data_IF_042446387132
#
_entry.id   IF_042446387132
#
_cell.length_a   1.000
_cell.length_b   1.000
_cell.length_c   1.000
_cell.angle_alpha   90.00
_cell.angle_beta   90.00
_cell.angle_gamma   90.00
#
_symmetry.space_group_name_H-M   'P 1'
#
loop_
_entity.id
_entity.type
_entity.pdbx_description
1 polymer ?
#
# COMPACT_ATOMS: atom_id res chain seq x y z
N UNK A 1 36.91 -42.75 -34.22
CA UNK A 1 36.15 -41.86 -34.68
C UNK A 1 35.57 -41.78 -32.84
N UNK A 2 35.78 -40.32 -31.99
CA UNK A 2 35.71 -40.29 -30.44
C UNK A 2 34.64 -39.61 -30.74
N UNK A 3 33.41 -39.82 -30.36
CA UNK A 3 31.96 -39.06 -29.56
C UNK A 3 31.97 -38.59 -28.56
N UNK A 4 32.64 -37.94 -28.23
CA UNK A 4 32.65 -37.09 -26.38
C UNK A 4 30.92 -37.24 -25.94
N UNK A 5 30.26 -37.84 -25.35
CA UNK A 5 29.07 -37.49 -24.51
C UNK A 5 28.82 -36.59 -23.63
N UNK A 6 28.49 -35.67 -23.70
CA UNK A 6 28.73 -34.44 -22.62
C UNK A 6 27.33 -34.66 -22.06
N UNK A 7 27.11 -35.13 -20.58
CA UNK A 7 25.56 -35.35 -19.98
C UNK A 7 25.19 -33.34 -19.59
N UNK A 8 24.32 -32.77 -20.23
CA UNK A 8 23.54 -31.54 -20.15
C UNK A 8 22.50 -32.00 -18.95
N UNK A 9 23.42 -31.63 -17.87
CA UNK A 9 22.88 -31.40 -16.56
C UNK A 9 21.65 -30.05 -16.95
N UNK A 10 20.35 -30.64 -16.56
CA UNK A 10 19.56 -29.65 -16.58
C UNK A 10 19.18 -28.96 -15.19
N UNK A 11 19.99 -28.13 -14.88
CA UNK A 11 19.72 -27.29 -13.87
C UNK A 11 17.87 -27.26 -13.22
N UNK A 12 17.43 -27.77 -12.26
CA UNK A 12 16.26 -27.33 -11.96
C UNK A 12 16.00 -26.03 -11.70
N UNK A 13 15.06 -24.98 -12.55
CA UNK A 13 14.37 -23.77 -12.40
C UNK A 13 14.22 -23.45 -11.29
N UNK A 14 15.32 -23.00 -10.73
CA UNK A 14 15.38 -22.29 -9.15
C UNK A 14 14.16 -21.06 -9.27
N UNK A 15 12.50 -21.67 -9.20
CA UNK A 15 11.30 -20.86 -9.19
C UNK A 15 10.82 -20.68 -7.59
N UNK A 16 11.96 -20.04 -6.94
CA UNK A 16 12.04 -19.42 -5.71
C UNK A 16 12.14 -17.46 -6.02
N UNK A 17 11.10 -17.45 -7.09
CA UNK A 17 10.66 -15.86 -7.12
C UNK A 17 9.94 -15.93 -5.79
N UNK A 18 10.10 -14.71 -4.59
CA UNK A 18 9.45 -14.47 -3.27
C UNK A 18 8.21 -14.63 -3.91
N UNK A 19 7.12 -15.42 -3.69
CA UNK A 19 6.02 -16.11 -3.80
C UNK A 19 5.50 -14.61 -3.17
N UNK A 20 5.25 -13.74 -3.88
CA UNK A 20 4.74 -12.19 -3.71
C UNK A 20 3.18 -12.21 -2.64
N UNK A 21 3.73 -12.58 -1.07
CA UNK A 21 2.52 -12.32 -0.37
C UNK A 21 1.82 -11.45 -0.99
N UNK A 22 0.03 -11.55 -0.83
CA UNK A 22 -0.70 -10.65 -1.04
C UNK A 22 -1.02 -9.57 0.11
N UNK A 23 0.04 -8.72 0.11
CA UNK A 23 0.18 -7.39 0.80
C UNK A 23 -0.11 -6.13 -0.70
N UNK A 24 -1.32 -5.45 0.69
CA UNK A 24 -1.84 -4.11 0.17
C UNK A 24 -1.61 -3.33 0.76
N UNK A 25 -1.29 -2.14 0.46
CA UNK A 25 -1.43 -0.50 0.86
C UNK A 25 -2.12 -0.12 0.86
N UNK A 26 -2.69 0.87 1.62
CA UNK A 26 -3.93 2.01 1.78
C UNK A 26 -2.93 3.19 1.95
N UNK A 27 -2.52 4.14 1.04
CA UNK A 27 -1.94 5.28 1.38
C UNK A 27 -3.09 6.58 1.16
N UNK A 28 -3.75 7.02 2.80
CA UNK A 28 -5.11 7.50 3.34
C UNK A 28 -4.48 9.33 2.62
N UNK A 29 -5.28 9.70 2.45
CA UNK A 29 -4.69 11.60 2.74
C UNK A 29 -5.63 12.16 2.90
N UNK A 30 -5.51 13.44 3.23
CA UNK A 30 -6.50 14.98 3.04
C UNK A 30 -5.51 15.98 2.58
N UNK A 31 -6.02 16.51 1.20
CA UNK A 31 -5.20 17.79 0.30
C UNK A 31 -5.61 18.68 0.02
N UNK A 32 -5.63 19.55 0.31
CA UNK A 32 -6.74 21.13 0.25
C UNK A 32 -6.43 21.62 -1.34
N UNK A 33 -4.63 21.89 -1.50
CA UNK A 33 -4.40 22.12 -2.46
C UNK A 33 -3.73 21.20 -3.42
N UNK A 34 -3.67 19.77 -3.13
CA UNK A 34 -2.95 18.86 -4.09
C UNK A 34 -1.50 18.67 -3.96
N UNK A 35 -0.86 19.49 -2.97
CA UNK A 35 0.32 18.58 -2.58
C UNK A 35 0.45 17.67 -1.92
N UNK A 36 -0.46 17.88 -1.08
CA UNK A 36 -0.36 15.84 0.08
C UNK A 36 -0.66 14.99 -0.87
N UNK A 37 -1.50 15.08 -2.08
CA UNK A 37 -2.22 14.51 -3.07
C UNK A 37 -0.87 13.47 -3.34
N UNK A 38 -0.07 15.05 -4.46
CA UNK A 38 1.40 14.61 -5.01
C UNK A 38 1.66 13.11 -4.24
N UNK A 39 2.31 13.61 -2.76
CA UNK A 39 3.08 12.93 -2.22
C UNK A 39 2.34 11.25 -1.90
N UNK A 40 0.99 11.47 -1.34
CA UNK A 40 0.70 9.80 -1.59
C UNK A 40 0.74 9.33 -3.04
N UNK A 41 0.49 9.90 -4.32
CA UNK A 41 0.56 9.77 -5.60
C UNK A 41 2.01 8.95 -5.74
N UNK A 42 2.76 10.06 -5.27
CA UNK A 42 4.56 9.23 -5.71
C UNK A 42 5.07 8.21 -4.70
N UNK A 43 4.39 8.20 -3.47
CA UNK A 43 4.55 7.05 -2.10
C UNK A 43 3.88 5.65 -3.17
N UNK A 44 2.36 5.81 -3.79
CA UNK A 44 2.15 4.73 -4.26
C UNK A 44 2.67 4.26 -6.24
N UNK A 45 3.35 5.19 -6.34
CA UNK A 45 3.98 4.91 -7.61
C UNK A 45 5.38 4.30 -7.16
N UNK A 46 5.92 4.64 -6.12
CA UNK A 46 7.15 3.87 -5.51
C UNK A 46 6.67 2.11 -5.17
N UNK A 47 5.50 2.07 -4.66
CA UNK A 47 5.08 1.11 -3.91
C UNK A 47 4.50 0.19 -4.94
N UNK A 48 4.24 0.32 -6.30
CA UNK A 48 4.52 0.00 -7.85
C UNK A 48 5.07 -0.74 -8.24
N UNK A 49 6.13 -0.48 -7.81
CA UNK A 49 7.47 -1.13 -8.52
C UNK A 49 7.71 -2.70 -7.65
N UNK A 50 6.87 -2.69 -6.90
CA UNK A 50 6.67 -4.46 -6.38
C UNK A 50 5.48 -4.45 -6.08
N UNK A 51 4.44 -3.90 -6.19
CA UNK A 51 3.12 -4.10 -5.92
C UNK A 51 2.41 -3.95 -7.01
N UNK A 52 0.59 -4.65 -7.40
CA UNK A 52 0.09 -4.00 -8.36
C UNK A 52 -0.62 -2.51 -8.46
N UNK A 53 -1.47 -2.40 -9.30
CA UNK A 53 -2.55 -1.23 -9.24
C UNK A 53 -3.32 -1.29 -8.50
N UNK A 54 -3.97 -2.88 -8.00
CA UNK A 54 -4.77 -2.89 -7.09
C UNK A 54 -4.32 -3.19 -5.51
N UNK A 55 -3.28 -3.48 -5.55
CA UNK A 55 -3.03 -3.84 -4.27
C UNK A 55 -2.22 -2.55 -3.47
N UNK A 56 -1.81 -1.24 -3.96
CA UNK A 56 -1.18 -0.11 -3.63
C UNK A 56 -2.19 0.93 -4.39
N UNK A 57 -2.78 1.92 -3.24
CA UNK A 57 -4.13 3.06 -3.74
C UNK A 57 -4.10 4.26 -2.87
N UNK A 58 -3.55 5.19 -3.42
CA UNK A 58 -4.42 6.76 -2.72
C UNK A 58 -5.31 6.37 -2.15
N UNK A 59 -5.99 6.84 -1.32
CA UNK A 59 -7.45 7.25 -0.95
C UNK A 59 -7.70 8.42 -0.41
N UNK A 60 -8.28 9.48 -0.69
CA UNK A 60 -8.60 10.85 -0.05
C UNK A 60 -9.75 10.53 0.67
N UNK A 61 -9.73 10.89 2.18
CA UNK A 61 -10.60 11.20 3.38
C UNK A 61 -12.13 11.52 2.52
N UNK A 62 -12.02 12.56 2.01
CA UNK A 62 -13.53 12.43 1.03
C UNK A 62 -14.29 11.62 0.78
N UNK A 63 -13.22 10.76 0.13
CA UNK A 63 -13.51 9.85 -0.63
C UNK A 63 -13.23 8.12 -0.04
N UNK A 64 -13.31 7.55 0.85
CA UNK A 64 -12.91 6.32 1.54
C UNK A 64 -13.86 4.98 1.56
N UNK A 65 -13.01 4.32 0.49
CA UNK A 65 -13.02 3.06 0.36
C UNK A 65 -13.19 2.48 1.82
N UNK A 66 -14.09 1.99 2.43
CA UNK A 66 -13.67 1.45 3.97
C UNK A 66 -13.13 -0.20 3.64
N UNK A 67 -13.63 -0.59 2.79
CA UNK A 67 -13.24 -2.45 2.50
C UNK A 67 -12.28 -2.28 1.97
N UNK A 68 -11.94 -1.64 1.27
CA UNK A 68 -10.01 -1.62 0.71
C UNK A 68 -9.53 -1.52 1.94
N UNK A 69 -9.61 -0.36 2.87
CA UNK A 69 -8.66 0.28 4.43
C UNK A 69 -8.64 -1.09 5.54
N UNK A 70 -10.00 -1.36 5.55
CA UNK A 70 -9.91 -2.83 6.14
C UNK A 70 -9.56 -3.70 6.11
N UNK A 71 -9.39 -4.04 4.91
CA UNK A 71 -8.41 -5.05 4.29
C UNK A 71 -6.44 -4.92 4.00
N UNK A 72 -6.49 -3.46 4.59
CA UNK A 72 -4.69 -3.48 3.94
C UNK A 72 -4.30 -4.16 4.69
N UNK A 73 -3.17 -4.69 4.03
CA UNK A 73 -1.48 -5.13 5.21
C UNK A 73 -1.00 -3.55 5.62
N UNK A 74 -0.92 -2.59 5.52
CA UNK A 74 0.04 -1.08 5.49
C UNK A 74 -1.12 -0.20 5.58
N UNK A 75 -1.41 0.53 6.51
CA UNK A 75 -2.07 1.53 6.29
C UNK A 75 -0.76 2.75 6.83
N UNK A 76 -0.66 3.80 5.53
CA UNK A 76 0.07 5.21 5.36
C UNK A 76 -1.14 6.39 5.43
N UNK A 77 -0.78 7.15 6.70
CA UNK A 77 -1.62 8.43 7.20
C UNK A 77 -0.54 9.76 6.47
N UNK A 78 -1.38 10.70 5.78
CA UNK A 78 -0.77 11.76 5.45
C UNK A 78 -2.05 13.01 5.27
N UNK A 79 -1.41 13.63 5.89
CA UNK A 79 -2.13 15.87 6.09
C UNK A 79 -1.20 16.56 5.82
N UNK A 80 -1.88 17.23 4.64
CA UNK A 80 -1.17 18.73 4.62
C UNK A 80 -1.37 19.45 6.36
N UNK A 81 -0.04 20.34 6.51
CA UNK A 81 0.00 20.54 8.22
C UNK A 81 -0.52 22.52 8.46
N UNK A 82 -2.15 22.08 8.96
CA UNK A 82 -2.52 23.45 9.04
C UNK A 82 -2.53 23.73 10.81
N UNK A 83 -2.09 25.21 10.99
CA UNK A 83 -2.10 25.52 12.33
C UNK A 83 -1.39 24.63 12.98
N UNK A 84 -0.15 23.92 12.71
CA UNK A 84 0.54 23.21 13.30
C UNK A 84 -0.03 21.92 14.11
N UNK A 85 -1.16 21.32 12.90
CA UNK A 85 -2.20 20.25 12.90
C UNK A 85 -2.31 19.64 11.70
N UNK A 86 -2.56 18.36 11.71
CA UNK A 86 -3.59 18.05 10.09
C UNK A 86 -4.54 18.61 10.12
N UNK A 87 -5.10 18.21 8.83
CA UNK A 87 -6.44 19.11 8.22
C UNK A 87 -7.44 18.31 9.14
N UNK A 88 -8.62 19.48 9.52
CA UNK A 88 -9.62 19.01 9.88
C UNK A 88 -10.25 17.95 8.85
N UNK A 89 -10.47 17.95 7.94
CA UNK A 89 -10.76 16.82 7.06
C UNK A 89 -10.33 15.31 7.52
N UNK A 90 -8.71 15.53 7.66
CA UNK A 90 -8.27 13.88 8.52
C UNK A 90 -9.10 14.17 9.99
N UNK A 91 -8.49 15.14 10.72
CA UNK A 91 -9.31 14.83 12.32
C UNK A 91 -10.65 14.15 11.68
N UNK A 92 -11.88 14.70 11.32
CA UNK A 92 -12.89 13.92 10.94
C UNK A 92 -12.53 12.75 10.69
N UNK A 93 -12.31 12.49 9.54
CA UNK A 93 -11.21 10.73 9.24
C UNK A 93 -10.94 9.77 10.18
N UNK A 94 -9.92 10.37 11.09
CA UNK A 94 -10.04 10.03 12.31
C UNK A 94 -10.79 9.51 13.29
N UNK A 95 -11.62 10.45 13.73
CA UNK A 95 -12.69 10.47 14.75
C UNK A 95 -14.06 9.31 14.13
N UNK A 96 -14.00 8.84 12.84
CA UNK A 96 -14.69 7.98 11.79
C UNK A 96 -13.92 7.19 11.82
N UNK A 97 -12.14 6.34 12.72
CA UNK A 97 -11.48 5.09 12.82
C UNK A 97 -12.31 4.77 14.05
N UNK A 98 -13.05 5.49 15.24
CA UNK A 98 -13.17 5.22 16.84
C UNK A 98 -13.83 3.63 16.65
N UNK A 99 -15.24 3.05 15.67
CA UNK A 99 -15.69 1.98 15.97
C UNK A 99 -14.47 0.86 15.55
N UNK A 100 -14.04 1.54 14.80
CA UNK A 100 -12.67 0.22 13.88
C UNK A 100 -11.52 0.10 14.60
N UNK A 101 -11.41 1.17 15.74
CA UNK A 101 -10.05 0.87 16.81
C UNK A 101 -11.41 0.29 17.92
N UNK A 102 -12.22 0.81 18.40
CA UNK A 102 -13.18 -0.37 19.03
C UNK A 102 -12.91 -1.91 19.07
N UNK A 103 -13.13 -2.30 17.82
CA UNK A 103 -13.10 -3.61 17.62
C UNK A 103 -11.92 -4.43 17.09
N UNK A 104 -10.53 -3.63 17.47
CA UNK A 104 -9.46 -4.42 17.24
C UNK A 104 -9.40 -4.46 15.66
N UNK A 105 -10.20 -3.57 14.87
CA UNK A 105 -9.87 -4.42 13.38
C UNK A 105 -8.29 -4.02 12.71
N UNK A 106 -7.84 -2.87 13.10
CA UNK A 106 -6.71 -2.66 12.55
C UNK A 106 -5.47 -2.93 13.62
N UNK A 107 -5.41 -4.23 14.54
CA UNK A 107 -4.62 -4.60 15.20
C UNK A 107 -4.01 -5.69 14.64
N UNK A 108 -2.06 -5.24 14.68
CA UNK A 108 -0.92 -6.44 14.42
C UNK A 108 -0.93 -6.57 15.53
#
# INVERSE_FOLDING_TARGET
>A
MNTSVTPSIVLPADNTAPSVSNISMAVIYHSNYGHTQRVAEAIVTGARQQLSEIQAKAVDVNDVDWDFLDQADLLVFGSAVYMGSVTAGFKTFMDATSKRWYHGKWQG
#
